data_IF_437382016710
#
_entry.id   IF_437382016710
#
_cell.length_a   1.000
_cell.length_b   1.000
_cell.length_c   1.000
_cell.angle_alpha   90.00
_cell.angle_beta   90.00
_cell.angle_gamma   90.00
#
_symmetry.space_group_name_H-M   'P 1'
#
loop_
_entity.id
_entity.type
_entity.pdbx_description
1 polymer ?
#
# COMPACT_ATOMS: atom_id res chain seq x y z
N UNK A 1 -40.80 -11.37 -45.98
CA UNK A 1 -41.01 -10.10 -45.16
C UNK A 1 -40.32 -10.74 -43.98
N UNK A 2 -38.81 -10.00 -43.28
CA UNK A 2 -37.50 -10.93 -43.15
C UNK A 2 -37.70 -10.46 -41.62
N UNK A 3 -36.43 -11.36 -40.88
CA UNK A 3 -35.64 -10.80 -39.89
C UNK A 3 -35.95 -10.22 -38.47
N UNK A 4 -35.86 -10.79 -37.32
CA UNK A 4 -34.38 -11.20 -37.37
C UNK A 4 -34.55 -12.61 -35.71
N UNK A 5 -33.24 -12.97 -35.69
CA UNK A 5 -32.64 -13.55 -34.61
C UNK A 5 -31.93 -12.70 -34.19
N UNK A 6 -32.48 -12.40 -33.28
CA UNK A 6 -32.19 -12.08 -31.91
C UNK A 6 -31.24 -13.09 -31.41
N UNK A 7 -29.82 -12.73 -30.99
CA UNK A 7 -28.60 -13.31 -30.23
C UNK A 7 -29.55 -13.28 -29.14
N UNK A 8 -29.65 -13.96 -28.51
CA UNK A 8 -30.14 -14.19 -27.34
C UNK A 8 -29.02 -13.99 -26.14
N UNK A 9 -28.41 -12.69 -26.07
CA UNK A 9 -27.13 -12.67 -26.12
C UNK A 9 -28.06 -12.24 -24.22
N UNK A 10 -27.41 -12.72 -23.01
CA UNK A 10 -28.10 -12.60 -21.43
C UNK A 10 -27.28 -11.54 -21.57
N UNK A 11 -28.06 -10.27 -20.37
CA UNK A 11 -27.35 -9.21 -20.04
C UNK A 11 -26.57 -9.37 -18.45
N UNK A 12 -24.88 -9.20 -19.43
CA UNK A 12 -24.37 -9.35 -18.21
C UNK A 12 -24.20 -7.80 -17.40
N UNK A 13 -25.11 -7.81 -16.38
CA UNK A 13 -24.94 -6.19 -15.89
C UNK A 13 -23.80 -6.54 -14.75
N UNK A 14 -22.50 -6.34 -15.21
CA UNK A 14 -21.56 -6.28 -14.52
C UNK A 14 -20.82 -4.56 -14.23
N UNK A 15 -20.83 -4.33 -12.95
CA UNK A 15 -20.70 -3.12 -12.29
C UNK A 15 -19.28 -2.74 -12.31
N UNK A 16 -18.72 -1.78 -13.31
CA UNK A 16 -17.07 -1.30 -13.07
C UNK A 16 -16.71 -0.50 -12.57
N UNK A 17 -15.81 0.01 -11.50
CA UNK A 17 -15.38 0.87 -11.16
C UNK A 17 -14.03 0.99 -11.09
N UNK A 18 -13.63 1.94 -11.15
CA UNK A 18 -12.17 3.06 -11.41
C UNK A 18 -11.67 1.73 -9.92
N UNK A 19 -10.14 1.83 -10.41
CA UNK A 19 -9.24 1.30 -9.50
C UNK A 19 -9.06 2.60 -8.34
N UNK A 20 -9.36 2.44 -7.26
CA UNK A 20 -8.50 3.22 -5.88
C UNK A 20 -7.22 2.88 -5.60
N UNK A 21 -6.59 1.52 -5.94
CA UNK A 21 -5.63 1.10 -5.46
C UNK A 21 -5.29 -0.59 -6.75
N UNK A 22 -3.63 -0.18 -6.83
CA UNK A 22 -2.79 -1.64 -7.73
C UNK A 22 -3.23 -2.78 -6.83
N UNK A 23 -3.43 -2.87 -6.04
CA UNK A 23 -3.01 -3.94 -4.92
C UNK A 23 -3.34 -5.57 -5.48
N UNK A 24 -5.49 -5.47 -5.42
CA UNK A 24 -6.48 -6.45 -6.09
C UNK A 24 -5.82 -6.94 -7.56
N UNK A 25 -4.95 -5.73 -8.12
CA UNK A 25 -4.85 -6.73 -9.59
C UNK A 25 -3.49 -7.38 -9.46
N UNK A 26 -2.51 -7.06 -8.60
CA UNK A 26 -1.34 -7.65 -8.31
C UNK A 26 -1.29 -8.86 -7.21
N UNK A 27 -2.54 -9.06 -6.67
CA UNK A 27 -2.84 -10.22 -5.98
C UNK A 27 -3.30 -11.29 -7.11
N UNK A 28 -4.16 -10.75 -8.21
CA UNK A 28 -4.39 -11.53 -9.55
C UNK A 28 -3.34 -12.13 -9.97
N UNK A 29 -2.63 -10.72 -10.18
CA UNK A 29 -1.19 -11.57 -11.36
C UNK A 29 -0.20 -12.55 -10.41
N UNK A 30 0.06 -12.43 -8.83
CA UNK A 30 0.55 -13.58 -8.42
C UNK A 30 0.17 -14.57 -8.43
N UNK A 31 -1.61 -14.70 -8.14
CA UNK A 31 -2.41 -16.06 -8.35
C UNK A 31 -2.43 -16.64 -9.60
N UNK A 32 -2.51 -15.86 -10.98
CA UNK A 32 -2.70 -16.40 -12.03
C UNK A 32 -1.36 -17.44 -12.23
N UNK A 33 0.24 -17.56 -12.17
CA UNK A 33 0.50 -18.51 -11.78
C UNK A 33 1.35 -18.88 -10.56
N UNK A 34 1.31 -20.88 -10.72
CA UNK A 34 1.63 -21.22 -9.42
C UNK A 34 2.97 -21.00 -9.08
N UNK A 35 3.45 -20.60 -7.92
CA UNK A 35 4.40 -20.78 -7.48
C UNK A 35 5.31 -21.52 -6.38
N UNK A 36 6.93 -21.73 -6.60
CA UNK A 36 7.45 -22.04 -5.69
C UNK A 36 8.21 -21.49 -4.28
N UNK A 37 8.41 -21.91 -3.18
CA UNK A 37 9.01 -20.99 -2.08
C UNK A 37 10.30 -20.42 -2.82
N UNK A 38 11.23 -21.15 -3.87
CA UNK A 38 12.09 -20.88 -4.48
C UNK A 38 11.86 -19.68 -5.62
N UNK A 39 10.70 -19.57 -5.81
CA UNK A 39 10.47 -18.49 -6.62
C UNK A 39 10.34 -16.67 -5.80
N UNK A 40 10.49 -17.20 -4.47
CA UNK A 40 10.21 -15.93 -3.61
C UNK A 40 11.57 -15.41 -3.14
N UNK A 41 11.96 -14.02 -2.94
CA UNK A 41 10.94 -12.93 -2.92
C UNK A 41 10.82 -12.18 -4.67
N UNK A 42 9.19 -12.42 -4.95
CA UNK A 42 8.98 -11.54 -5.76
C UNK A 42 8.12 -10.36 -5.74
N UNK A 43 8.50 -9.02 -6.91
CA UNK A 43 8.58 -7.87 -6.77
C UNK A 43 7.62 -7.50 -7.55
N UNK A 44 6.27 -6.89 -7.57
CA UNK A 44 6.06 -6.65 -8.93
C UNK A 44 5.53 -5.37 -8.88
N UNK A 45 6.02 -4.80 -9.54
CA UNK A 45 5.91 -3.15 -9.89
C UNK A 45 5.10 -2.42 -11.00
N UNK A 46 4.37 -1.12 -10.90
CA UNK A 46 3.68 -0.75 -11.46
C UNK A 46 3.80 0.91 -11.61
N UNK A 47 3.23 1.96 -12.29
CA UNK A 47 3.48 2.59 -12.40
C UNK A 47 1.78 3.21 -12.67
N UNK A 48 0.91 2.73 -11.60
CA UNK A 48 -0.11 2.06 -12.09
C UNK A 48 -0.98 3.54 -11.37
N UNK A 49 -1.99 3.83 -12.29
CA UNK A 49 -3.52 5.09 -12.57
C UNK A 49 -4.47 4.75 -11.32
N UNK A 50 -4.79 5.21 -10.31
CA UNK A 50 -5.78 5.17 -9.71
C UNK A 50 -6.58 6.31 -9.62
N UNK A 51 -7.83 6.17 -8.90
CA UNK A 51 -8.54 7.13 -8.86
C UNK A 51 -9.65 7.30 -7.64
N UNK A 52 -9.35 8.03 -6.89
CA UNK A 52 -9.69 8.23 -5.26
C UNK A 52 -10.74 9.71 -5.61
N UNK A 53 -12.44 9.14 -4.99
CA UNK A 53 -13.13 10.34 -5.05
C UNK A 53 -13.11 11.28 -3.59
N UNK A 54 -12.62 11.91 -3.77
CA UNK A 54 -11.63 13.01 -2.42
C UNK A 54 -13.36 14.51 -2.95
N UNK A 55 -12.89 14.74 -1.39
CA UNK A 55 -13.96 15.78 -1.42
C UNK A 55 -13.51 17.04 -2.07
N UNK A 56 -14.33 17.91 -2.90
CA UNK A 56 -13.85 19.09 -4.02
C UNK A 56 -13.10 19.79 -3.08
N UNK A 57 -13.86 20.46 -1.95
CA UNK A 57 -13.05 21.71 -0.73
C UNK A 57 -11.66 20.96 -0.23
N UNK A 58 -11.13 19.68 -0.53
CA UNK A 58 -9.96 19.26 -0.56
C UNK A 58 -8.61 18.78 -1.02
N UNK A 59 -9.35 19.35 -2.40
CA UNK A 59 -8.57 18.98 -3.73
C UNK A 59 -7.55 20.09 -3.27
N UNK A 60 -6.35 19.95 -3.80
CA UNK A 60 -5.24 20.63 -3.56
C UNK A 60 -3.94 20.60 -4.85
N UNK A 61 -4.09 21.29 -5.43
CA UNK A 61 -2.78 21.49 -6.72
C UNK A 61 -2.80 20.04 -7.62
N UNK A 62 -1.52 19.97 -7.36
CA UNK A 62 -0.65 18.92 -7.62
C UNK A 62 -0.67 17.47 -6.09
N UNK A 63 -0.91 17.97 -5.00
CA UNK A 63 -0.76 17.26 -3.50
C UNK A 63 -1.60 16.75 -3.33
N UNK A 64 -3.46 17.21 -3.89
CA UNK A 64 -3.95 16.32 -3.49
C UNK A 64 -5.19 16.34 -4.39
N UNK A 65 -5.30 15.12 -5.61
CA UNK A 65 -5.53 14.81 -6.37
C UNK A 65 -6.63 13.88 -6.61
N UNK A 66 -7.73 14.05 -7.56
CA UNK A 66 -8.82 12.60 -7.92
C UNK A 66 -8.44 11.21 -9.09
N UNK A 67 -6.96 11.69 -9.21
CA UNK A 67 -6.48 11.05 -10.15
C UNK A 67 -4.76 10.74 -10.59
N UNK A 68 -4.44 9.58 -10.06
CA UNK A 68 -2.77 9.78 -9.95
C UNK A 68 -2.33 8.68 -10.48
N UNK A 69 -0.92 8.52 -10.52
CA UNK A 69 -0.26 7.88 -11.15
C UNK A 69 0.72 7.24 -9.91
N UNK A 70 0.54 5.62 -8.90
CA UNK A 70 1.21 5.81 -7.95
C UNK A 70 2.49 4.78 -8.56
N UNK A 71 3.72 4.88 -8.16
CA UNK A 71 5.05 4.30 -8.08
C UNK A 71 4.74 2.94 -7.23
N UNK A 72 4.17 2.28 -7.51
CA UNK A 72 3.46 1.10 -6.49
C UNK A 72 4.29 -0.16 -6.88
N UNK A 73 4.44 -0.92 -5.95
CA UNK A 73 5.23 -2.73 -5.75
C UNK A 73 4.71 -3.26 -4.86
N UNK A 74 4.38 -4.46 -5.12
CA UNK A 74 3.88 -5.33 -3.97
C UNK A 74 4.89 -6.89 -3.98
N UNK A 75 5.55 -6.84 -2.98
CA UNK A 75 6.25 -7.76 -2.31
C UNK A 75 6.17 -9.18 -2.04
N UNK A 76 6.10 -9.99 -2.64
CA UNK A 76 5.46 -11.50 -2.18
C UNK A 76 6.95 -12.01 -1.56
N UNK A 77 6.63 -12.83 -0.60
CA UNK A 77 8.17 -13.47 0.08
C UNK A 77 7.39 -13.99 1.33
N UNK A 78 8.77 -15.07 1.88
CA UNK A 78 8.38 -15.88 2.79
C UNK A 78 8.54 -15.21 4.57
N UNK A 79 8.21 -15.49 5.67
CA UNK A 79 8.41 -14.65 6.70
C UNK A 79 9.97 -14.06 7.00
N UNK A 80 10.63 -15.26 6.65
CA UNK A 80 11.96 -15.30 6.33
C UNK A 80 12.40 -14.32 6.08
N UNK A 81 12.27 -14.10 4.53
CA UNK A 81 12.43 -13.25 4.00
C UNK A 81 12.14 -11.70 4.43
N UNK A 82 11.43 -11.36 5.03
CA UNK A 82 10.72 -10.17 5.37
C UNK A 82 11.50 -9.07 6.13
N UNK A 83 12.30 -9.26 7.07
CA UNK A 83 13.63 -7.88 7.54
C UNK A 83 14.23 -7.90 6.04
N UNK A 84 15.08 -8.56 5.56
CA UNK A 84 15.58 -8.24 4.45
C UNK A 84 15.32 -7.73 3.33
N UNK A 85 13.99 -7.48 2.64
CA UNK A 85 13.15 -6.94 1.96
C UNK A 85 12.62 -5.39 2.33
N UNK A 86 12.28 -6.01 4.18
CA UNK A 86 11.99 -4.25 4.60
C UNK A 86 13.14 -3.38 4.59
N UNK A 87 14.14 -3.75 4.97
CA UNK A 87 15.59 -3.14 4.98
C UNK A 87 15.85 -2.37 3.65
N UNK A 88 15.54 -3.56 2.84
CA UNK A 88 16.17 -2.87 1.30
C UNK A 88 15.25 -1.68 0.49
N UNK A 89 13.92 -1.68 1.13
CA UNK A 89 12.80 -0.73 0.82
C UNK A 89 13.01 0.54 1.28
N UNK A 90 13.84 0.66 2.45
CA UNK A 90 13.86 1.02 3.70
C UNK A 90 15.43 2.29 3.12
N UNK A 91 16.05 1.52 2.61
CA UNK A 91 17.58 1.35 2.50
C UNK A 91 17.33 2.72 0.74
N UNK A 92 16.29 1.99 -0.11
CA UNK A 92 15.99 2.87 -1.63
C UNK A 92 15.06 3.95 -1.02
N UNK A 93 14.24 4.35 -0.04
CA UNK A 93 13.70 5.36 0.32
C UNK A 93 14.76 6.66 1.03
N UNK A 94 16.28 6.28 1.80
CA UNK A 94 16.97 6.92 2.08
C UNK A 94 18.23 7.82 1.20
N UNK A 95 18.27 6.17 0.68
CA UNK A 95 18.93 6.78 -0.82
C UNK A 95 18.19 8.12 -1.50
N UNK A 96 16.87 7.64 -2.19
CA UNK A 96 16.32 9.57 -2.69
C UNK A 96 16.33 10.42 -1.76
N UNK A 97 16.34 10.44 -0.84
CA UNK A 97 15.90 11.47 0.49
C UNK A 97 17.51 12.37 0.18
N UNK A 98 18.29 11.36 -0.12
CA UNK A 98 19.70 12.32 0.33
C UNK A 98 19.96 12.40 -1.37
N UNK A 99 19.55 11.60 -2.37
CA UNK A 99 19.62 12.05 -3.68
C UNK A 99 18.52 13.29 -4.02
N UNK A 100 17.83 13.73 -3.34
CA UNK A 100 17.00 14.81 -4.17
C UNK A 100 17.15 16.04 -2.60
N UNK A 101 18.12 15.80 -1.66
CA UNK A 101 18.30 16.98 -1.01
C UNK A 101 17.13 16.45 -0.04
N UNK A 102 15.94 16.11 0.55
CA UNK A 102 15.49 15.89 1.24
C UNK A 102 15.65 15.54 2.85
N UNK A 103 16.04 16.55 3.47
CA UNK A 103 16.50 16.47 4.47
C UNK A 103 15.75 16.29 6.46
N UNK A 104 14.29 16.73 5.55
CA UNK A 104 13.28 16.89 6.87
C UNK A 104 12.30 15.86 6.40
N UNK A 105 12.16 14.56 7.32
CA UNK A 105 11.38 13.47 6.77
C UNK A 105 11.11 13.10 8.43
N UNK A 106 9.93 12.24 8.80
CA UNK A 106 10.08 11.56 9.49
C UNK A 106 8.95 10.58 9.20
N UNK A 107 9.24 8.72 9.89
CA UNK A 107 8.44 7.61 9.84
C UNK A 107 7.94 7.51 10.78
N UNK A 108 6.26 7.23 10.45
CA UNK A 108 5.62 6.85 11.34
C UNK A 108 5.40 5.49 11.37
N UNK A 109 5.03 4.92 11.89
CA UNK A 109 5.12 3.50 12.80
C UNK A 109 3.31 3.24 12.83
N UNK A 110 2.79 2.81 11.89
CA UNK A 110 0.92 2.81 12.43
C UNK A 110 0.73 1.59 13.25
N UNK A 111 0.35 2.02 14.10
CA UNK A 111 -0.38 0.58 14.77
C UNK A 111 -1.84 0.31 14.74
N UNK A 112 -2.83 -0.76 14.62
CA UNK A 112 -3.80 -1.35 14.98
C UNK A 112 -4.22 -1.15 16.57
N UNK A 113 -5.89 -0.64 16.67
CA UNK A 113 -6.21 -0.65 17.55
C UNK A 113 -6.76 -1.82 18.14
N UNK A 114 -6.48 -2.86 19.34
CA UNK A 114 -7.52 -3.82 18.97
C UNK A 114 -8.60 -3.92 19.35
N UNK A 115 -9.35 -2.66 19.90
CA UNK A 115 -11.02 -2.47 20.13
C UNK A 115 -11.77 -2.31 18.97
N UNK A 116 -11.06 -2.41 17.26
CA UNK A 116 -11.58 -2.01 16.55
C UNK A 116 -11.65 -3.08 15.08
N UNK A 117 -10.96 -4.69 15.69
CA UNK A 117 -10.96 -5.20 15.22
C UNK A 117 -12.05 -6.23 14.87
N UNK A 118 -11.86 -6.59 13.18
CA UNK A 118 -13.62 -7.19 12.56
C UNK A 118 -14.32 -5.83 12.54
N UNK A 119 -13.55 -4.44 12.66
CA UNK A 119 -14.62 -3.40 12.10
C UNK A 119 -13.97 -2.28 11.07
N UNK A 120 -12.59 -1.77 11.69
CA UNK A 120 -11.98 -1.28 10.86
C UNK A 120 -10.39 -2.23 10.69
N UNK A 121 -10.18 -3.32 11.15
CA UNK A 121 -9.25 -3.93 11.09
C UNK A 121 -9.20 -5.44 10.33
N UNK A 122 -8.93 -6.11 9.94
CA UNK A 122 -9.20 -7.54 9.61
C UNK A 122 -8.77 -8.45 11.15
N UNK A 123 -9.64 -9.23 11.29
CA UNK A 123 -10.05 -10.12 12.64
C UNK A 123 -9.12 -11.07 12.87
N UNK A 124 -8.09 -10.72 12.81
CA UNK A 124 -6.49 -11.57 13.18
C UNK A 124 -5.86 -11.24 14.03
N UNK A 125 -6.01 -11.25 15.41
CA UNK A 125 -5.51 -10.71 16.46
C UNK A 125 -4.14 -11.47 16.83
N UNK A 126 -3.99 -11.96 16.45
CA UNK A 126 -2.28 -12.77 16.52
C UNK A 126 -1.53 -12.07 15.01
N UNK A 127 -1.97 -12.30 13.87
CA UNK A 127 -1.35 -12.12 12.85
C UNK A 127 -1.16 -10.50 12.74
N UNK A 128 -2.29 -9.74 13.36
CA UNK A 128 -1.37 -8.08 14.29
C UNK A 128 -0.11 -8.00 15.17
N UNK A 129 -0.10 -8.83 16.03
CA UNK A 129 0.82 -8.60 17.19
C UNK A 129 2.15 -9.19 16.10
N UNK A 130 2.26 -10.10 15.53
CA UNK A 130 3.44 -10.64 15.18
C UNK A 130 4.19 -10.03 13.61
N UNK A 131 2.97 -9.25 13.19
CA UNK A 131 3.37 -8.12 12.30
C UNK A 131 3.93 -7.04 12.58
N UNK A 132 3.49 -6.61 13.71
CA UNK A 132 3.81 -5.37 14.45
C UNK A 132 5.12 -5.51 15.18
N UNK A 133 5.12 -6.69 15.62
CA UNK A 133 6.92 -7.05 16.70
C UNK A 133 7.79 -7.64 15.76
N UNK A 134 7.39 -8.00 14.18
CA UNK A 134 8.69 -8.06 12.97
C UNK A 134 8.88 -6.54 12.70
N UNK A 135 7.65 -5.99 11.98
CA UNK A 135 8.40 -4.27 11.58
C UNK A 135 9.11 -3.84 13.25
N UNK A 136 8.32 -3.40 14.17
CA UNK A 136 9.27 -2.71 15.11
C UNK A 136 10.85 -3.70 15.45
N UNK A 137 10.82 -4.63 15.04
CA UNK A 137 11.86 -5.17 15.26
C UNK A 137 13.08 -4.94 14.13
N UNK A 138 12.80 -5.16 12.85
CA UNK A 138 13.71 -4.30 11.79
C UNK A 138 13.49 -3.02 11.96
N UNK A 139 12.68 -2.13 12.06
CA UNK A 139 12.57 -0.41 12.65
C UNK A 139 13.60 -0.41 13.83
N UNK A 140 13.88 -1.05 14.99
CA UNK A 140 14.95 -1.23 15.57
C UNK A 140 16.33 -1.18 15.13
N UNK A 141 16.40 -2.11 14.58
CA UNK A 141 17.80 -2.57 13.73
C UNK A 141 18.18 -1.90 12.71
N UNK A 142 17.21 -1.43 12.11
CA UNK A 142 17.32 -0.51 10.73
C UNK A 142 18.16 1.19 11.54
N UNK A 143 18.04 1.24 12.75
CA UNK A 143 18.54 2.93 13.29
C UNK A 143 17.73 3.78 12.84
N UNK A 144 16.66 3.80 12.27
CA UNK A 144 16.06 4.72 11.43
C UNK A 144 14.83 5.33 12.68
N UNK A 145 15.08 6.84 12.77
CA UNK A 145 14.15 7.58 13.57
C UNK A 145 12.82 7.30 13.16
N UNK A 146 11.61 6.92 14.08
CA UNK A 146 10.58 6.80 13.91
C UNK A 146 9.65 7.15 15.33
N UNK A 147 7.98 7.30 14.65
CA UNK A 147 7.42 7.36 15.94
C UNK A 147 6.36 6.73 15.26
N UNK A 148 5.78 5.99 16.59
CA UNK A 148 4.65 5.24 16.79
C UNK A 148 3.12 5.76 16.89
N UNK A 149 2.25 5.65 15.87
CA UNK A 149 0.93 6.17 16.21
C UNK A 149 0.10 5.31 15.59
N UNK A 150 -1.16 4.98 16.90
CA UNK A 150 -2.00 3.93 17.49
C UNK A 150 -3.16 4.39 16.32
N UNK A 151 -3.55 3.24 16.01
CA UNK A 151 -4.86 3.73 15.65
C UNK A 151 -4.46 3.95 14.16
N UNK A 152 -3.83 4.26 13.51
CA UNK A 152 -3.47 5.01 12.23
C UNK A 152 -3.38 3.81 11.14
N UNK A 153 -3.19 2.00 11.52
CA UNK A 153 -2.92 1.35 10.61
C UNK A 153 -3.56 1.26 9.37
N UNK A 154 -3.44 0.42 8.30
CA UNK A 154 -4.12 0.05 6.97
C UNK A 154 -5.00 -0.63 7.84
N UNK A 155 -6.05 -1.15 6.74
CA UNK A 155 -6.84 -2.62 7.06
C UNK A 155 -6.40 -3.80 7.63
N UNK A 156 -5.47 -4.17 6.82
CA UNK A 156 -4.89 -5.21 6.25
C UNK A 156 -3.42 -5.79 6.86
N UNK A 157 -3.02 -4.64 7.88
CA UNK A 157 -1.67 -5.01 8.53
C UNK A 157 -1.47 -3.13 8.84
N UNK A 158 -0.16 -3.20 10.08
CA UNK A 158 0.44 -2.15 10.27
C UNK A 158 1.23 -1.32 8.78
N UNK A 159 1.90 0.19 9.22
CA UNK A 159 2.19 0.71 7.79
C UNK A 159 3.08 1.53 8.54
N UNK A 160 4.49 1.42 7.40
CA UNK A 160 5.32 2.96 7.75
C UNK A 160 5.02 4.16 6.94
N UNK A 161 4.68 5.31 7.34
CA UNK A 161 4.35 6.85 6.89
C UNK A 161 5.34 6.92 6.43
N UNK A 162 6.01 7.88 5.48
CA UNK A 162 6.95 8.68 5.53
C UNK A 162 6.70 10.09 5.31
N UNK A 163 6.30 11.01 6.27
CA UNK A 163 6.30 12.44 6.62
C UNK A 163 7.30 12.99 5.83
N UNK A 164 6.87 14.17 4.84
CA UNK A 164 7.52 14.96 4.42
C UNK A 164 6.77 16.30 4.27
N UNK A 165 7.94 17.46 4.39
CA UNK A 165 6.86 19.13 4.50
C UNK A 165 7.22 19.62 3.14
N UNK A 166 6.36 20.16 2.85
CA UNK A 166 5.96 21.50 1.96
C UNK A 166 7.05 22.47 2.03
N UNK A 167 7.37 23.11 1.23
CA UNK A 167 7.81 24.48 2.03
C UNK A 167 7.09 25.29 2.28
N UNK A 168 5.98 25.60 2.70
CA UNK A 168 5.04 26.02 3.46
C UNK A 168 4.79 25.48 4.59
N UNK A 169 5.46 24.49 5.11
CA UNK A 169 5.79 23.82 6.39
C UNK A 169 4.10 22.52 6.73
N UNK A 170 3.76 22.61 5.45
CA UNK A 170 2.42 21.51 5.66
C UNK A 170 2.78 20.16 5.37
N UNK A 171 2.85 19.50 6.50
CA UNK A 171 2.55 17.81 6.34
C UNK A 171 1.95 17.14 5.46
N UNK A 172 2.76 16.42 4.56
CA UNK A 172 1.97 15.03 3.40
C UNK A 172 2.72 14.08 3.84
N UNK A 173 1.66 13.34 4.23
CA UNK A 173 1.70 11.42 4.20
C UNK A 173 1.89 10.90 2.51
#
# INVERSE_FOLDING_TARGET
>A
VPTLMMAQVAPVEDRYYLKAMNCPHHHKLFAAVPRSYRDLPLRLAEYGTCYRYEQSGELFGLMRVRSLQMNDAHIYMTPEQFEAEFNAVNEMYLNYFKLFGIEKYLMRFSTHDPSKLGQKFVDEPELWKQTEVMTLNVLKNSGINYVEVPNEAAFYGPKIDVQAWSAIGREFS
#
